data_IF_968295957959
#
_entry.id   IF_968295957959
#
_cell.length_a   1.000
_cell.length_b   1.000
_cell.length_c   1.000
_cell.angle_alpha   90.00
_cell.angle_beta   90.00
_cell.angle_gamma   90.00
#
_symmetry.space_group_name_H-M   'P 1'
#
loop_
_entity.id
_entity.type
_entity.pdbx_description
1 polymer ?
#
# COMPACT_ATOMS: atom_id res chain seq x y z
N UNK A 1 22.10 28.15 -29.29
CA UNK A 1 20.86 28.40 -29.36
C UNK A 1 20.18 27.00 -29.64
N UNK A 2 19.49 26.15 -28.89
CA UNK A 2 19.44 24.95 -29.31
C UNK A 2 17.39 24.69 -28.47
N UNK A 3 17.56 24.58 -29.82
CA UNK A 3 15.68 24.47 -30.48
C UNK A 3 15.39 23.44 -29.29
N UNK A 4 14.61 23.54 -28.22
CA UNK A 4 13.09 22.46 -27.76
C UNK A 4 12.60 21.96 -28.57
N UNK A 5 12.88 20.90 -28.18
CA UNK A 5 11.38 19.92 -28.73
C UNK A 5 10.49 19.51 -27.61
N UNK A 6 9.37 20.17 -28.33
CA UNK A 6 8.13 19.61 -27.54
C UNK A 6 8.02 18.29 -27.51
N UNK A 7 8.22 17.71 -26.47
CA UNK A 7 7.89 15.92 -26.11
C UNK A 7 6.38 15.92 -26.54
N UNK A 8 5.96 14.54 -27.18
CA UNK A 8 4.73 14.24 -27.43
C UNK A 8 3.65 14.15 -26.21
N UNK A 9 2.65 14.45 -26.43
CA UNK A 9 1.70 13.95 -25.15
C UNK A 9 1.13 12.85 -25.82
N UNK A 10 1.82 11.80 -25.11
CA UNK A 10 0.62 10.22 -25.72
C UNK A 10 0.03 9.98 -24.91
N UNK A 11 -1.40 9.54 -25.08
CA UNK A 11 -2.22 8.57 -24.55
C UNK A 11 -3.04 9.39 -23.87
N UNK A 12 -3.86 9.91 -23.68
CA UNK A 12 -5.16 9.71 -23.33
C UNK A 12 -6.49 8.98 -23.58
N UNK A 13 -5.71 7.57 -22.86
CA UNK A 13 -7.49 6.73 -22.76
C UNK A 13 -8.67 7.53 -22.38
N UNK A 14 -9.83 6.89 -22.39
CA UNK A 14 -10.96 7.75 -22.12
C UNK A 14 -10.64 8.05 -20.69
N UNK A 15 -10.65 8.90 -19.59
CA UNK A 15 -10.65 9.19 -18.69
C UNK A 15 -11.90 8.79 -17.79
N UNK A 16 -11.50 8.18 -16.81
CA UNK A 16 -12.91 7.78 -16.16
C UNK A 16 -14.14 9.08 -15.75
N UNK A 17 -15.26 8.94 -16.11
CA UNK A 17 -16.28 10.34 -15.73
C UNK A 17 -15.69 10.55 -14.79
N UNK A 18 -15.69 12.24 -14.29
CA UNK A 18 -15.86 12.60 -13.02
C UNK A 18 -14.19 12.43 -12.01
N UNK A 19 -13.94 11.46 -12.25
CA UNK A 19 -11.95 11.78 -11.84
C UNK A 19 -11.63 13.25 -12.37
N UNK A 20 -11.26 13.79 -11.24
CA UNK A 20 -10.88 14.57 -10.88
C UNK A 20 -8.95 15.25 -11.34
N UNK A 21 -8.43 14.38 -11.82
CA UNK A 21 -7.03 13.80 -11.81
C UNK A 21 -6.52 12.92 -13.47
N UNK A 22 -5.69 13.25 -13.95
CA UNK A 22 -5.04 12.87 -15.08
C UNK A 22 -4.17 11.29 -14.54
N UNK A 23 -4.86 10.39 -15.64
CA UNK A 23 -4.06 9.16 -14.93
C UNK A 23 -2.67 8.93 -15.86
N UNK A 24 -1.61 9.00 -15.91
CA UNK A 24 -0.53 8.45 -16.59
C UNK A 24 0.17 7.08 -16.34
N UNK A 25 1.54 6.82 -16.88
CA UNK A 25 1.59 5.45 -17.10
C UNK A 25 1.87 5.26 -15.81
N UNK A 26 1.56 3.38 -16.07
CA UNK A 26 1.87 2.85 -15.03
C UNK A 26 3.34 2.41 -13.85
N UNK A 27 3.68 2.39 -13.04
CA UNK A 27 4.81 1.42 -12.62
C UNK A 27 4.69 0.19 -12.80
N UNK A 28 5.78 -0.40 -12.96
CA UNK A 28 5.69 -1.77 -13.17
C UNK A 28 5.36 -2.92 -12.17
N UNK A 29 5.08 -2.22 -10.74
CA UNK A 29 4.63 -3.22 -9.10
C UNK A 29 4.13 -2.53 -8.33
N UNK A 30 3.24 -2.77 -7.88
CA UNK A 30 2.00 -2.44 -6.64
C UNK A 30 2.10 -3.38 -5.95
N UNK A 31 0.99 -2.88 -5.10
CA UNK A 31 0.62 -4.13 -4.01
C UNK A 31 -0.64 -4.99 -4.04
N UNK A 32 -0.66 -6.36 -3.72
CA UNK A 32 -1.79 -6.90 -4.01
C UNK A 32 -1.70 -7.08 -5.59
N UNK A 33 -3.43 -6.54 -5.25
CA UNK A 33 -3.98 -6.72 -6.66
C UNK A 33 -4.73 -5.43 -7.22
N UNK A 34 -3.74 -4.27 -6.90
CA UNK A 34 -3.81 -2.95 -6.67
C UNK A 34 -3.10 -2.82 -8.71
N UNK A 35 -3.57 -1.81 -8.75
CA UNK A 35 -2.33 -1.35 -10.43
C UNK A 35 -1.96 0.38 -9.57
N UNK A 36 -0.75 0.55 -9.67
CA UNK A 36 -0.33 2.15 -9.20
C UNK A 36 0.23 2.69 -9.95
N UNK A 37 -0.20 3.82 -10.77
CA UNK A 37 -0.01 5.10 -12.09
C UNK A 37 0.52 6.18 -11.21
N UNK A 38 1.42 6.72 -12.49
CA UNK A 38 1.79 8.64 -12.24
C UNK A 38 0.53 8.90 -12.65
N UNK A 39 -0.11 10.44 -11.82
CA UNK A 39 -0.80 11.27 -12.67
C UNK A 39 -0.65 12.48 -12.04
N UNK A 40 -1.48 13.41 -12.43
CA UNK A 40 -1.67 14.81 -12.00
C UNK A 40 -3.01 15.67 -12.18
N UNK A 41 -3.05 16.00 -10.75
CA UNK A 41 -4.37 17.16 -10.42
C UNK A 41 -4.69 17.73 -11.95
N UNK A 42 -6.10 18.02 -12.10
CA UNK A 42 -6.71 18.44 -13.23
C UNK A 42 -6.54 20.40 -12.95
N UNK A 43 -6.58 20.34 -11.92
CA UNK A 43 -7.08 21.79 -11.39
C UNK A 43 -5.50 22.50 -11.22
N UNK A 44 -4.36 22.07 -11.06
CA UNK A 44 -3.31 22.90 -10.61
C UNK A 44 -2.52 21.77 -11.64
N UNK A 45 -2.05 20.71 -12.37
CA UNK A 45 -1.21 19.96 -12.67
C UNK A 45 -0.34 19.16 -12.28
N UNK A 46 -0.51 19.18 -10.39
CA UNK A 46 -0.08 19.08 -9.45
C UNK A 46 0.53 17.54 -9.59
N UNK A 47 1.72 16.97 -9.09
CA UNK A 47 1.92 15.22 -9.17
C UNK A 47 1.32 14.83 -8.19
N UNK A 48 0.44 13.56 -8.63
CA UNK A 48 -0.07 12.93 -7.64
C UNK A 48 0.13 11.11 -8.16
N UNK A 49 -0.17 10.31 -7.07
CA UNK A 49 -0.29 8.90 -7.05
C UNK A 49 -1.54 8.57 -7.19
N UNK A 50 -2.02 7.36 -7.87
CA UNK A 50 -3.35 6.88 -8.26
C UNK A 50 -3.11 5.26 -8.77
N UNK A 51 -4.03 4.59 -7.33
CA UNK A 51 -3.87 3.87 -7.14
C UNK A 51 -5.36 3.20 -8.01
N UNK A 52 -5.73 1.88 -8.70
CA UNK A 52 -6.91 1.29 -9.07
C UNK A 52 -6.67 -0.42 -8.55
N UNK A 53 -8.08 -0.64 -8.42
CA UNK A 53 -8.41 -1.93 -7.89
C UNK A 53 -9.56 -2.31 -8.83
N UNK A 54 -9.97 -3.16 -9.41
CA UNK A 54 -11.14 -3.75 -10.06
C UNK A 54 -11.51 -5.27 -9.96
N UNK A 55 -12.82 -5.24 -9.94
CA UNK A 55 -13.65 -6.54 -9.59
C UNK A 55 -14.82 -6.60 -10.79
N UNK A 56 -15.52 -8.20 -10.67
CA UNK A 56 -16.07 -8.27 -11.97
C UNK A 56 -17.82 -8.04 -11.18
N UNK A 57 -17.94 -7.64 -9.59
CA UNK A 57 -19.06 -7.80 -8.74
C UNK A 57 -18.63 -7.02 -7.58
N UNK A 58 -19.89 -6.04 -6.87
CA UNK A 58 -19.53 -5.56 -6.31
C UNK A 58 -19.12 -6.36 -4.74
N UNK A 59 -19.67 -7.25 -4.77
CA UNK A 59 -19.23 -8.82 -3.44
C UNK A 59 -18.11 -9.23 -4.01
N UNK A 60 -16.91 -8.47 -4.55
CA UNK A 60 -15.86 -9.01 -4.78
C UNK A 60 -15.19 -9.24 -3.55
N UNK A 61 -14.53 -10.36 -3.22
CA UNK A 61 -13.86 -9.91 -1.38
C UNK A 61 -12.26 -9.02 -2.06
N UNK A 62 -11.63 -8.96 -2.93
CA UNK A 62 -10.77 -8.01 -3.15
C UNK A 62 -11.40 -6.82 -3.14
N UNK A 63 -12.41 -6.63 -3.75
CA UNK A 63 -13.27 -4.89 -3.54
C UNK A 63 -13.59 -4.69 -2.18
N UNK A 64 -14.00 -5.74 -1.50
CA UNK A 64 -14.37 -5.73 0.07
C UNK A 64 -13.16 -5.05 0.39
N UNK A 65 -12.16 -6.00 0.00
CA UNK A 65 -10.71 -6.01 1.19
C UNK A 65 -10.39 -4.20 0.89
N UNK A 66 -10.12 -4.08 -0.72
CA UNK A 66 -9.68 -2.53 -1.08
C UNK A 66 -10.84 -1.37 -0.52
N UNK A 67 -11.98 -2.19 -0.40
CA UNK A 67 -12.94 -0.46 0.10
C UNK A 67 -12.15 -0.09 1.88
N UNK A 68 -11.90 -1.22 2.85
CA UNK A 68 -11.29 -1.14 3.73
C UNK A 68 -10.01 -0.30 3.71
N UNK A 69 -9.28 -0.94 3.23
CA UNK A 69 -7.70 0.07 3.03
C UNK A 69 -8.24 1.34 2.57
N UNK A 70 -9.12 1.86 1.27
CA UNK A 70 -9.57 3.23 1.15
C UNK A 70 -10.11 3.82 3.15
N UNK A 71 -10.80 2.84 3.33
CA UNK A 71 -11.53 4.03 4.68
C UNK A 71 -10.27 4.07 5.63
N UNK A 72 -9.45 3.30 5.73
CA UNK A 72 -8.41 3.22 6.86
C UNK A 72 -7.41 4.05 6.52
N UNK A 73 -6.71 4.31 5.40
CA UNK A 73 -6.00 5.13 4.31
C UNK A 73 -6.58 6.93 4.67
N UNK A 74 -7.48 6.59 4.68
CA UNK A 74 -8.39 8.15 4.71
C UNK A 74 -8.97 8.61 6.56
N UNK A 75 -7.90 7.72 6.99
CA UNK A 75 -8.65 8.49 8.32
C UNK A 75 -7.26 8.40 9.21
N UNK A 76 -6.13 7.29 8.88
CA UNK A 76 -4.76 7.31 9.79
C UNK A 76 -4.10 7.96 9.13
N UNK A 77 -3.62 8.92 10.12
CA UNK A 77 -2.51 10.41 9.66
C UNK A 77 -0.91 9.79 10.37
N UNK A 78 0.14 10.46 9.71
CA UNK A 78 1.23 9.98 10.54
C UNK A 78 2.39 10.27 9.31
N UNK A 79 3.71 11.12 9.83
CA UNK A 79 4.28 11.35 8.97
C UNK A 79 5.14 10.42 7.98
N UNK A 80 5.07 9.06 8.60
CA UNK A 80 5.57 7.52 7.89
C UNK A 80 4.63 6.87 7.01
N UNK A 81 2.92 7.46 7.16
CA UNK A 81 1.72 6.91 6.36
C UNK A 81 1.81 7.41 5.41
N UNK A 82 1.54 6.81 4.00
CA UNK A 82 1.18 7.55 2.89
C UNK A 82 -0.50 8.05 3.18
N UNK A 83 0.17 9.95 2.46
CA UNK A 83 -1.08 10.78 2.50
C UNK A 83 -1.85 10.77 1.88
N UNK A 84 -3.68 10.46 2.20
CA UNK A 84 -4.51 10.28 1.42
C UNK A 84 -5.04 11.27 0.85
N UNK A 85 -5.37 12.13 -0.72
CA UNK A 85 -5.76 13.25 -1.20
C UNK A 85 -7.35 13.07 -1.35
N UNK A 86 -7.62 11.99 -2.49
CA UNK A 86 -9.01 11.18 -2.79
C UNK A 86 -9.47 9.79 -2.83
N UNK A 87 -10.54 9.48 -3.09
CA UNK A 87 -10.93 8.35 -3.30
C UNK A 87 -12.55 8.61 -4.39
N UNK A 88 -12.53 7.62 -5.26
CA UNK A 88 -13.92 7.43 -5.85
C UNK A 88 -14.23 6.33 -6.40
N UNK A 89 -15.21 5.66 -6.49
CA UNK A 89 -15.87 4.20 -6.97
C UNK A 89 -16.77 4.27 -7.78
N UNK A 90 -16.24 3.22 -8.99
CA UNK A 90 -16.81 4.04 -10.30
C UNK A 90 -17.13 2.33 -11.04
N UNK A 91 -19.00 2.57 -11.29
CA UNK A 91 -19.52 1.17 -11.99
C UNK A 91 -19.34 1.28 -13.12
N UNK A 92 -19.15 0.62 -13.78
CA UNK A 92 -18.87 0.46 -15.24
C UNK A 92 -19.67 -0.97 -15.90
N UNK A 93 -21.20 -0.36 -16.33
CA UNK A 93 -21.60 -1.94 -17.00
C UNK A 93 -21.74 -1.48 -18.45
N UNK A 94 -21.19 -3.04 -19.10
CA UNK A 94 -20.74 -2.78 -20.68
C UNK A 94 -21.42 -3.96 -21.14
N UNK A 95 -23.15 -4.11 -21.67
CA UNK A 95 -23.71 -5.28 -22.09
C UNK A 95 -24.35 -5.72 -20.99
N UNK A 96 -24.15 -7.26 -20.53
CA UNK A 96 -23.97 -8.10 -19.66
C UNK A 96 -23.10 -8.11 -18.17
N UNK A 97 -22.16 -7.70 -18.87
CA UNK A 97 -21.20 -7.51 -17.72
C UNK A 97 -20.96 -5.97 -16.70
N UNK A 98 -20.78 -6.19 -15.65
CA UNK A 98 -20.49 -5.42 -14.68
C UNK A 98 -19.03 -4.90 -14.13
N UNK A 99 -18.45 -3.99 -14.00
CA UNK A 99 -16.50 -3.94 -13.64
C UNK A 99 -16.99 -2.82 -12.52
N UNK A 100 -16.69 -3.15 -11.39
CA UNK A 100 -16.40 -2.09 -10.43
C UNK A 100 -14.99 -1.76 -10.26
N UNK A 101 -14.38 -0.39 -10.11
CA UNK A 101 -13.57 -0.27 -10.04
C UNK A 101 -13.14 1.06 -8.83
N UNK A 102 -12.21 0.73 -7.78
CA UNK A 102 -12.13 2.05 -6.85
C UNK A 102 -10.83 2.28 -7.51
N UNK A 103 -10.81 3.87 -7.20
CA UNK A 103 -9.84 4.54 -7.73
C UNK A 103 -9.24 5.49 -5.80
N UNK A 104 -7.80 5.31 -5.52
CA UNK A 104 -7.45 6.37 -4.50
C UNK A 104 -6.30 6.84 -5.38
N UNK A 105 -6.05 8.40 -4.77
CA UNK A 105 -5.41 9.41 -4.69
C UNK A 105 -4.39 9.79 -3.72
N UNK A 106 -3.19 9.93 -3.91
CA UNK A 106 -2.14 10.12 -3.07
C UNK A 106 -1.26 11.41 -3.07
N UNK A 107 -0.87 12.02 -1.83
CA UNK A 107 1.32 12.24 -2.35
C UNK A 107 1.73 11.23 -3.01
N UNK A 108 2.32 12.01 -4.55
CA UNK A 108 3.56 11.31 -5.67
C UNK A 108 4.44 10.71 -4.97
N UNK A 109 4.03 9.59 -5.38
CA UNK A 109 4.89 7.95 -4.27
C UNK A 109 5.31 7.64 -5.65
N UNK A 110 6.44 6.41 -5.72
CA UNK A 110 6.81 5.43 -6.37
C UNK A 110 6.70 3.87 -5.15
N UNK A 111 6.79 2.79 -6.22
CA UNK A 111 6.94 1.69 -5.72
C UNK A 111 8.15 1.59 -4.89
N UNK A 112 9.01 1.46 -3.86
CA UNK A 112 9.91 1.63 -2.87
C UNK A 112 11.20 0.34 -4.19
N UNK A 113 10.86 -1.03 -4.37
CA UNK A 113 11.61 -1.76 -5.37
C UNK A 113 11.49 -0.99 -6.95
N UNK A 114 11.17 0.02 -7.27
CA UNK A 114 11.49 0.62 -8.39
C UNK A 114 12.40 1.51 -8.38
N UNK A 115 12.15 2.20 -7.10
CA UNK A 115 12.87 3.46 -6.52
C UNK A 115 14.80 3.02 -6.18
N UNK A 116 14.33 1.55 -5.64
CA UNK A 116 15.56 1.27 -5.42
C UNK A 116 16.75 0.67 -6.74
N UNK A 117 15.91 0.35 -7.62
CA UNK A 117 16.47 -0.39 -9.02
C UNK A 117 16.74 1.36 -10.01
N UNK A 118 15.95 2.08 -9.70
CA UNK A 118 16.71 3.46 -10.03
C UNK A 118 17.62 4.08 -9.53
N UNK A 119 17.69 4.13 -7.94
CA UNK A 119 19.00 4.51 -7.46
C UNK A 119 20.22 4.37 -7.84
N UNK A 120 20.18 2.70 -8.12
CA UNK A 120 21.73 2.02 -8.03
C UNK A 120 22.53 1.97 -6.38
N UNK A 121 22.06 2.33 -5.53
CA UNK A 121 22.74 2.82 -4.58
C UNK A 121 23.96 1.40 -3.79
N UNK A 122 25.10 2.06 -3.67
CA UNK A 122 26.11 1.10 -3.10
C UNK A 122 26.58 1.17 -2.26
N UNK A 123 27.13 0.72 -1.87
CA UNK A 123 28.46 0.83 -0.13
C UNK A 123 27.66 1.36 0.67
N UNK A 124 28.04 2.15 1.60
CA UNK A 124 27.63 3.26 2.97
C UNK A 124 26.17 3.74 2.91
N UNK A 125 26.30 4.66 1.56
CA UNK A 125 24.73 5.07 0.85
C UNK A 125 24.18 4.55 1.34
N UNK A 126 23.61 3.20 0.09
CA UNK A 126 22.65 2.19 0.04
C UNK A 126 22.18 1.90 1.96
N UNK A 127 23.43 1.53 2.48
CA UNK A 127 23.16 0.95 3.77
C UNK A 127 22.39 2.28 5.01
N UNK A 128 22.99 3.64 4.61
CA UNK A 128 22.31 4.48 5.14
C UNK A 128 20.85 4.54 4.88
N UNK A 129 20.54 4.70 3.49
CA UNK A 129 19.59 4.73 2.87
C UNK A 129 18.12 3.70 3.57
N UNK A 130 18.57 2.54 3.86
CA UNK A 130 17.91 1.59 4.00
C UNK A 130 17.76 1.76 5.39
N UNK A 131 18.76 1.61 6.24
CA UNK A 131 18.46 1.38 7.63
C UNK A 131 17.61 3.27 7.83
N UNK A 132 17.91 4.62 7.31
CA UNK A 132 16.65 5.26 7.34
C UNK A 132 15.08 4.90 6.86
N UNK A 133 15.37 4.32 5.48
CA UNK A 133 13.45 3.49 5.24
C UNK A 133 13.09 2.93 6.49
N UNK A 134 14.09 1.68 6.79
CA UNK A 134 13.72 0.68 7.81
C UNK A 134 13.24 1.35 9.22
N UNK A 135 13.61 2.61 10.18
CA UNK A 135 13.42 3.51 10.54
C UNK A 135 12.33 3.98 10.39
N UNK A 136 11.69 4.88 9.41
CA UNK A 136 10.72 5.05 9.00
C UNK A 136 9.32 4.29 9.29
N UNK A 137 9.78 3.09 8.50
CA UNK A 137 8.51 2.02 8.49
C UNK A 137 8.53 1.20 10.20
N UNK A 138 9.33 1.39 11.27
CA UNK A 138 8.89 0.75 11.71
C UNK A 138 8.85 2.06 13.17
N UNK A 139 8.57 3.24 12.83
CA UNK A 139 7.90 3.95 13.39
C UNK A 139 6.52 4.56 13.20
N UNK A 140 6.46 3.99 11.17
CA UNK A 140 4.54 4.01 11.11
C UNK A 140 4.09 2.52 11.88
N UNK A 141 4.63 1.68 12.05
CA UNK A 141 4.30 0.50 12.51
C UNK A 141 3.92 0.39 14.03
N UNK A 142 5.43 1.12 14.70
CA UNK A 142 4.43 1.07 16.44
C UNK A 142 3.53 2.27 16.57
N UNK A 143 3.61 3.46 15.62
CA UNK A 143 2.37 3.96 15.55
C UNK A 143 0.71 3.24 15.73
N UNK A 144 0.70 2.65 14.09
CA UNK A 144 -0.50 1.65 14.27
C UNK A 144 -0.74 1.23 15.48
N UNK A 145 0.55 0.37 16.11
CA UNK A 145 0.21 -0.87 16.88
C UNK A 145 -0.35 -0.26 18.37
N UNK A 146 0.29 0.51 18.63
CA UNK A 146 0.81 1.39 20.33
C UNK A 146 -0.59 2.32 20.28
N UNK A 147 -0.87 3.66 19.15
CA UNK A 147 -1.50 4.39 19.07
C UNK A 147 -2.77 4.16 18.34
N UNK A 148 -2.69 3.41 17.92
CA UNK A 148 -4.25 3.08 17.02
C UNK A 148 -4.80 2.26 17.07
N UNK A 149 -3.84 1.22 17.71
CA UNK A 149 -4.42 -0.43 18.13
C UNK A 149 -4.80 -1.15 16.75
N UNK A 150 -4.07 -0.72 16.13
CA UNK A 150 -4.74 -1.77 14.39
C UNK A 150 -3.13 -2.23 13.71
N UNK A 151 -3.68 -3.98 13.25
CA UNK A 151 -2.33 -4.88 13.28
C UNK A 151 -2.39 -4.40 11.53
N UNK A 152 -1.24 -4.40 11.56
CA UNK A 152 -1.12 -3.92 9.91
C UNK A 152 -1.37 -5.10 8.59
N UNK A 153 -0.86 -6.36 9.45
CA UNK A 153 -1.01 -7.84 8.76
C UNK A 153 0.02 -8.23 7.50
N UNK A 154 0.31 -6.92 6.92
CA UNK A 154 1.17 -7.14 5.73
C UNK A 154 2.31 -6.53 5.33
N UNK A 155 3.32 -5.93 6.62
CA UNK A 155 4.74 -5.47 6.23
C UNK A 155 5.99 -6.08 5.37
N UNK A 156 5.62 -5.66 4.08
CA UNK A 156 6.78 -5.98 3.31
C UNK A 156 7.12 -5.41 2.59
N UNK A 157 8.03 -5.55 1.43
CA UNK A 157 8.07 -4.69 0.27
C UNK A 157 7.61 -3.85 -0.71
N UNK A 158 6.14 -4.68 -0.64
CA UNK A 158 5.13 -3.32 -1.50
C UNK A 158 4.05 -3.18 -1.18
N UNK A 159 4.53 -3.12 0.25
CA UNK A 159 3.48 -2.24 1.29
C UNK A 159 4.08 -0.96 1.56
N UNK A 160 5.48 -0.82 0.73
CA UNK A 160 6.43 0.46 1.17
C UNK A 160 6.29 1.00 -0.33
N UNK A 161 6.13 2.52 -0.07
CA UNK A 161 6.58 3.40 -1.20
C UNK A 161 7.17 4.25 -0.76
N UNK A 162 7.75 5.55 -1.66
CA UNK A 162 9.16 6.42 -1.56
C UNK A 162 8.22 7.68 -2.06
N UNK A 163 8.45 8.78 -1.64
CA UNK A 163 8.14 10.37 -2.04
C UNK A 163 9.33 10.58 -3.04
N UNK A 164 8.94 11.79 -4.05
CA UNK A 164 10.06 12.48 -4.47
C UNK A 164 11.44 13.34 -3.22
N UNK A 165 11.12 13.10 -2.16
CA UNK A 165 12.04 13.46 -1.56
C UNK A 165 13.15 12.09 -0.68
N UNK A 166 12.39 10.91 -1.13
CA UNK A 166 13.26 9.46 -0.70
C UNK A 166 12.63 9.41 0.75
N UNK A 167 11.19 9.58 1.61
CA UNK A 167 10.88 9.07 2.39
C UNK A 167 10.28 8.03 2.43
N UNK A 168 10.15 6.91 2.88
CA UNK A 168 9.29 5.74 2.83
C UNK A 168 8.32 6.20 3.41
N UNK A 169 7.17 5.54 3.24
CA UNK A 169 5.77 5.76 3.54
C UNK A 169 4.93 4.29 3.49
N UNK A 170 4.49 3.63 4.58
CA UNK A 170 3.68 2.47 5.15
C UNK A 170 2.35 2.57 4.29
N UNK A 171 1.63 1.50 3.33
CA UNK A 171 0.21 1.71 2.96
C UNK A 171 0.02 0.70 2.63
N UNK A 172 -0.80 -0.23 1.82
CA UNK A 172 -1.62 -1.37 1.70
C UNK A 172 -2.47 -1.65 2.99
N UNK A 173 -3.09 -1.02 3.42
CA UNK A 173 -4.31 -1.06 4.29
C UNK A 173 -5.38 -2.26 4.55
N UNK A 174 -5.40 -2.57 2.84
CA UNK A 174 -6.58 -3.55 2.81
C UNK A 174 -6.53 -5.15 4.28
N UNK A 175 -5.39 -5.23 4.60
CA UNK A 175 -5.46 -6.48 5.38
C UNK A 175 -5.60 -5.68 7.27
N UNK A 176 -5.60 -3.98 7.04
CA UNK A 176 -5.36 -3.68 8.06
C UNK A 176 -6.36 -3.64 9.20
N UNK A 177 -6.39 -4.13 10.39
CA UNK A 177 -7.48 -4.64 11.21
C UNK A 177 -7.39 -4.08 12.66
N UNK A 178 -8.45 -4.39 13.70
CA UNK A 178 -8.06 -3.90 14.71
C UNK A 178 -7.67 -4.84 15.86
N UNK A 179 -6.86 -4.68 16.61
CA UNK A 179 -6.48 -6.07 17.17
C UNK A 179 -7.38 -6.01 18.17
N UNK A 180 -7.89 -7.11 19.03
CA UNK A 180 -9.23 -7.55 19.82
C UNK A 180 -8.90 -8.41 20.63
N UNK A 181 -7.57 -8.56 20.90
CA UNK A 181 -6.94 -9.90 21.88
C UNK A 181 -7.30 -9.41 23.50
N UNK A 182 -7.95 -8.36 24.13
CA UNK A 182 -8.74 -7.93 25.04
C UNK A 182 -10.10 -8.32 25.11
N UNK A 183 -10.86 -8.27 24.03
CA UNK A 183 -12.17 -8.74 24.04
C UNK A 183 -12.35 -10.41 23.74
N UNK A 184 -13.34 -10.58 25.37
CA UNK A 184 -13.20 -11.67 25.86
C UNK A 184 -14.10 -12.59 25.12
N UNK A 185 -15.15 -11.74 24.28
CA UNK A 185 -16.09 -11.95 23.47
C UNK A 185 -15.87 -12.37 21.79
N UNK A 186 -14.50 -12.49 21.51
CA UNK A 186 -13.86 -12.01 19.91
C UNK A 186 -14.00 -13.94 19.59
N UNK A 187 -14.85 -14.45 18.90
CA UNK A 187 -15.02 -15.75 18.31
C UNK A 187 -15.02 -15.24 16.80
N UNK A 188 -13.67 -15.29 16.12
CA UNK A 188 -13.84 -14.88 15.30
C UNK A 188 -12.28 -14.54 14.04
N UNK A 189 -11.88 -14.42 13.00
CA UNK A 189 -10.88 -14.16 12.60
C UNK A 189 -10.73 -12.38 12.57
N UNK A 190 -9.23 -12.17 13.44
CA UNK A 190 -8.54 -10.78 13.98
C UNK A 190 -8.42 -10.10 12.53
N UNK A 191 -7.79 -10.46 11.22
CA UNK A 191 -7.28 -10.41 10.15
C UNK A 191 -8.55 -11.02 8.99
N UNK A 192 -9.74 -10.10 9.01
CA UNK A 192 -10.92 -11.02 8.09
C UNK A 192 -10.18 -11.09 6.65
N UNK A 193 -9.14 -10.22 6.28
CA UNK A 193 -8.42 -10.51 4.65
C UNK A 193 -6.87 -10.73 4.54
N UNK A 194 -6.76 -12.20 6.01
CA UNK A 194 -5.59 -12.38 5.32
C UNK A 194 -5.22 -12.99 4.51
N UNK A 195 -6.09 -13.97 3.96
CA UNK A 195 -6.18 -14.59 3.00
C UNK A 195 -4.98 -13.89 1.34
N UNK A 196 -5.36 -12.44 1.57
CA UNK A 196 -4.79 -11.63 0.62
C UNK A 196 -3.37 -11.55 0.84
N UNK A 197 -2.88 -12.39 2.08
CA UNK A 197 -1.04 -12.26 2.66
C UNK A 197 -0.72 -13.82 2.46
N UNK A 198 0.57 -13.68 1.29
CA UNK A 198 1.06 -14.83 1.13
C UNK A 198 1.30 -15.57 2.26
N UNK A 199 1.65 -17.33 1.90
CA UNK A 199 1.61 -17.84 3.16
C UNK A 199 2.90 -17.41 3.59
N UNK A 200 4.32 -17.36 2.69
CA UNK A 200 5.49 -16.52 3.08
C UNK A 200 5.74 -15.47 3.38
N UNK A 201 5.09 -14.93 3.71
CA UNK A 201 5.09 -13.70 4.40
C UNK A 201 3.98 -13.49 6.13
N UNK A 202 3.56 -14.84 5.90
CA UNK A 202 3.03 -14.89 7.16
C UNK A 202 3.65 -15.39 8.43
N UNK A 203 3.80 -15.06 9.69
CA UNK A 203 4.43 -16.44 10.92
C UNK A 203 3.37 -17.51 11.30
N UNK A 204 3.90 -18.28 11.59
CA UNK A 204 3.32 -19.57 11.55
C UNK A 204 2.00 -19.90 12.31
N UNK A 205 1.94 -18.93 13.52
CA UNK A 205 0.18 -19.02 14.08
C UNK A 205 -0.64 -18.31 13.23
N UNK A 206 -0.30 -17.57 12.18
CA UNK A 206 -1.32 -17.09 11.48
C UNK A 206 -1.35 -17.77 10.57
N UNK A 207 -0.19 -18.55 9.20
CA UNK A 207 -0.78 -19.54 8.49
C UNK A 207 -1.48 -20.76 9.07
N UNK A 208 -1.77 -20.98 10.69
CA UNK A 208 -2.57 -22.00 11.13
C UNK A 208 -3.56 -21.55 11.19
N UNK A 209 -4.16 -20.45 11.43
CA UNK A 209 -5.36 -19.48 11.75
C UNK A 209 -5.86 -19.47 13.15
N UNK A 210 -4.47 -19.73 14.21
CA UNK A 210 -4.65 -19.97 15.36
C UNK A 210 -4.99 -18.58 15.97
N UNK A 211 -6.10 -17.91 16.34
CA UNK A 211 -6.49 -16.68 16.74
C UNK A 211 -6.69 -16.09 18.09
N UNK A 212 -6.76 -18.02 19.11
CA UNK A 212 -6.53 -17.88 19.96
C UNK A 212 -5.09 -17.48 20.87
N UNK A 213 -3.96 -18.14 20.04
CA UNK A 213 -2.50 -17.71 19.91
C UNK A 213 -2.14 -16.59 19.78
N UNK A 214 -2.53 -15.74 18.93
CA UNK A 214 -2.63 -14.77 18.46
C UNK A 214 -2.87 -13.76 18.94
N UNK A 215 -4.37 -13.67 19.49
CA UNK A 215 -4.87 -12.99 20.77
C UNK A 215 -3.86 -12.51 22.37
N UNK A 216 -3.25 -13.83 22.79
CA UNK A 216 -2.41 -13.77 23.74
C UNK A 216 -0.93 -13.18 23.38
N UNK A 217 -1.04 -13.60 22.05
CA UNK A 217 0.04 -12.60 21.65
C UNK A 217 0.40 -10.84 21.69
N UNK A 218 1.63 -10.45 21.93
CA UNK A 218 1.48 -9.55 22.03
C UNK A 218 0.85 -8.56 20.87
N UNK A 219 0.47 -6.94 20.63
CA UNK A 219 -0.06 -6.82 19.42
C UNK A 219 0.26 -6.51 18.41
N UNK A 220 1.65 -6.37 18.67
CA UNK A 220 2.78 -6.04 17.88
C UNK A 220 3.12 -6.79 16.84
N UNK A 221 2.79 -8.24 17.23
CA UNK A 221 4.01 -9.64 17.20
C UNK A 221 3.82 -9.73 15.39
N UNK A 222 2.63 -9.90 14.53
CA UNK A 222 2.23 -9.89 13.41
C UNK A 222 3.26 -8.99 12.53
N UNK A 223 3.43 -7.64 12.57
CA UNK A 223 3.67 -6.78 12.12
C UNK A 223 5.22 -6.71 12.52
N UNK A 224 5.80 -7.01 14.04
CA UNK A 224 7.40 -7.11 13.68
C UNK A 224 7.84 -8.37 12.84
N UNK A 225 7.03 -9.54 13.04
CA UNK A 225 7.54 -10.67 12.30
C UNK A 225 7.62 -9.77 10.57
N UNK A 226 6.87 -9.42 10.05
CA UNK A 226 6.76 -8.95 8.96
C UNK A 226 8.24 -7.59 8.68
N UNK A 227 8.25 -6.63 9.57
CA UNK A 227 8.97 -6.02 9.69
C UNK A 227 10.69 -6.87 9.33
N UNK A 228 10.58 -7.82 10.72
CA UNK A 228 12.09 -8.84 10.27
C UNK A 228 12.05 -9.41 8.83
N UNK A 229 10.71 -9.80 8.36
CA UNK A 229 11.05 -10.12 6.99
C UNK A 229 11.75 -9.07 6.09
N UNK A 230 11.09 -8.48 6.14
CA UNK A 230 11.18 -6.81 5.09
C UNK A 230 12.40 -6.51 5.96
N UNK A 231 13.37 -6.47 6.77
CA UNK A 231 14.48 -5.96 7.02
C UNK A 231 15.44 -7.21 6.19
N UNK A 232 15.08 -8.67 6.26
CA UNK A 232 15.94 -9.89 5.56
C UNK A 232 15.93 -9.45 4.54
N UNK A 233 15.03 -8.97 3.72
CA UNK A 233 15.21 -8.61 2.06
C UNK A 233 16.16 -7.91 1.85
N UNK A 234 16.29 -7.07 3.01
CA UNK A 234 17.77 -6.29 2.58
C UNK A 234 19.15 -6.24 2.70
N UNK A 235 19.12 -7.45 4.00
CA UNK A 235 19.81 -8.23 4.05
C UNK A 235 20.61 -9.10 2.99
N UNK A 236 19.66 -9.67 2.62
CA UNK A 236 19.91 -10.66 1.19
C UNK A 236 20.53 -9.78 -0.30
N UNK A 237 19.65 -8.74 -0.22
CA UNK A 237 20.39 -7.85 -1.25
C UNK A 237 21.71 -7.17 -0.77
N UNK A 238 22.29 -7.76 0.24
CA UNK A 238 23.86 -7.45 0.55
C UNK A 238 24.30 -8.23 0.09
N UNK A 239 24.64 -9.70 -0.16
CA UNK A 239 25.35 -10.50 -0.65
C UNK A 239 25.06 -10.47 -2.45
#
# INVERSE_FOLDING_TARGET
>A
MLKFLKGVVGGSGPGVKDLPYNIGEPYPSAWGSWTHHRGTSKDDGSPVSIFSLSGSSAQDGHLAAGRNGVKRLRTVRHPNVLSFLHSTEVEIVDGSTSRVTIYIVTEPVMPLSERIKELGLKGTQRDEYYAWGLHQIAKAVSFLNNDCKLVHGNVCLASVVVTPTLDWKLHAFDVLSEFDGNNATATGPMLQYEWLVGSQYKPMELVKSDWAAIRKSPPWAIDSWGLGKLISVFYILWK
#
